data_IF_626499646169
#
_entry.id   IF_626499646169
#
_cell.length_a   1.000
_cell.length_b   1.000
_cell.length_c   1.000
_cell.angle_alpha   90.00
_cell.angle_beta   90.00
_cell.angle_gamma   90.00
#
_symmetry.space_group_name_H-M   'P 1'
#
loop_
_entity.id
_entity.type
_entity.pdbx_description
1 polymer ?
#
# COMPACT_ATOMS: atom_id res chain seq x y z
N UNK A 1 -19.61 -3.07 18.40
CA UNK A 1 -18.05 -3.43 17.78
C UNK A 1 -18.11 -2.24 16.71
N UNK A 2 -16.89 -1.65 16.36
CA UNK A 2 -17.12 -0.69 15.31
C UNK A 2 -16.57 -1.50 13.90
N UNK A 3 -17.20 -1.13 12.97
CA UNK A 3 -17.45 -1.68 11.75
C UNK A 3 -15.79 -1.93 11.60
N UNK A 4 -14.99 -2.13 10.67
CA UNK A 4 -13.90 -2.14 10.04
C UNK A 4 -14.06 -1.58 8.69
N UNK A 5 -13.07 -0.57 8.61
CA UNK A 5 -12.74 0.46 7.61
C UNK A 5 -12.34 1.03 7.36
N UNK A 6 -11.84 0.25 5.95
CA UNK A 6 -10.58 0.29 5.08
C UNK A 6 -9.96 1.67 4.72
N UNK A 7 -10.52 2.74 4.87
CA UNK A 7 -10.09 4.01 4.37
C UNK A 7 -9.81 4.59 6.27
N UNK A 8 -9.46 3.51 7.41
CA UNK A 8 -9.18 3.95 8.49
C UNK A 8 -7.70 4.88 8.37
N UNK A 9 -7.67 6.21 8.81
CA UNK A 9 -6.20 6.43 9.31
C UNK A 9 -5.13 6.02 9.11
N UNK A 10 -5.18 5.11 9.81
CA UNK A 10 -3.86 4.15 10.18
C UNK A 10 -3.67 3.58 8.87
N UNK A 11 -4.77 2.46 8.22
CA UNK A 11 -4.87 2.26 6.95
C UNK A 11 -3.79 3.32 5.54
N UNK A 12 -4.50 4.30 5.64
CA UNK A 12 -4.09 5.11 4.97
C UNK A 12 -2.31 5.63 5.10
N UNK A 13 -2.05 6.05 6.56
CA UNK A 13 -1.08 6.12 6.55
C UNK A 13 0.08 5.45 5.98
N UNK A 14 -0.11 4.21 6.16
CA UNK A 14 0.61 2.47 5.52
C UNK A 14 0.87 2.90 4.24
N UNK A 15 -0.32 3.08 3.88
CA UNK A 15 -0.66 3.11 2.09
C UNK A 15 -0.06 4.53 1.74
N UNK A 16 0.23 5.60 2.40
CA UNK A 16 0.91 6.70 1.98
C UNK A 16 2.53 6.49 2.12
N UNK A 17 2.98 5.22 2.99
CA UNK A 17 4.33 5.23 2.81
C UNK A 17 5.38 5.08 1.26
N UNK A 18 4.64 4.28 0.35
CA UNK A 18 5.41 4.50 -1.19
C UNK A 18 5.29 5.39 -2.13
N UNK A 19 3.88 6.12 -1.58
CA UNK A 19 3.74 7.46 -1.92
C UNK A 19 4.59 8.82 -1.81
N UNK A 20 5.07 8.68 -0.31
CA UNK A 20 6.33 9.28 0.14
C UNK A 20 7.42 9.06 -0.49
N UNK A 21 7.78 7.94 -0.48
CA UNK A 21 9.11 7.54 -1.23
C UNK A 21 9.07 7.73 -2.78
N UNK A 22 8.26 7.86 -3.56
CA UNK A 22 7.90 8.11 -4.90
C UNK A 22 8.26 9.53 -4.96
N UNK A 23 7.31 10.58 -3.94
CA UNK A 23 7.98 11.91 -3.80
C UNK A 23 9.05 12.32 -3.18
N UNK A 24 10.09 11.66 -3.04
CA UNK A 24 11.05 11.97 -2.39
C UNK A 24 12.06 11.39 -3.76
N UNK A 25 11.91 11.26 -4.72
CA UNK A 25 12.85 10.71 -5.90
C UNK A 25 13.51 12.38 -5.91
N UNK A 26 12.98 13.49 -6.21
CA UNK A 26 13.82 14.71 -6.81
C UNK A 26 15.06 15.02 -5.79
N UNK A 27 14.60 14.67 -4.50
CA UNK A 27 15.79 14.58 -3.58
C UNK A 27 16.99 13.61 -3.47
N UNK A 28 16.96 12.81 -4.47
CA UNK A 28 17.61 11.41 -4.45
C UNK A 28 19.40 11.86 -5.53
N UNK A 29 20.87 11.70 -4.92
CA UNK A 29 21.28 11.47 -5.70
C UNK A 29 21.44 11.38 -7.33
N UNK A 30 20.45 10.73 -7.77
CA UNK A 30 20.57 9.95 -9.07
C UNK A 30 19.99 10.96 -10.12
N UNK A 31 18.87 11.85 -9.56
CA UNK A 31 18.53 13.04 -10.09
C UNK A 31 19.44 14.02 -11.00
N UNK A 32 21.06 13.92 -10.02
CA UNK A 32 21.47 15.26 -10.65
C UNK A 32 23.13 14.78 -11.21
N UNK A 33 23.10 12.89 -11.21
CA UNK A 33 24.14 12.13 -11.99
C UNK A 33 24.35 10.46 -12.14
N UNK A 34 25.40 10.00 -12.67
CA UNK A 34 24.59 8.79 -12.74
C UNK A 34 25.45 8.22 -11.02
N UNK A 35 24.60 7.51 -10.28
CA UNK A 35 24.88 7.44 -8.70
C UNK A 35 25.04 5.28 -8.95
N UNK A 36 25.87 4.37 -8.04
CA UNK A 36 25.74 3.62 -7.70
C UNK A 36 25.16 3.23 -6.50
N UNK A 37 24.60 2.19 -6.18
CA UNK A 37 24.25 1.43 -4.51
C UNK A 37 24.64 0.39 -5.23
N UNK A 38 25.25 -0.40 -3.97
CA UNK A 38 25.88 -1.82 -4.47
C UNK A 38 26.30 -2.69 -5.26
N UNK A 39 26.86 -1.25 -6.36
CA UNK A 39 27.28 -1.92 -7.69
C UNK A 39 26.07 -1.50 -8.88
N UNK A 40 25.21 -0.89 -8.42
CA UNK A 40 23.65 -0.90 -9.42
C UNK A 40 23.38 0.45 -9.57
N UNK A 41 23.09 0.70 -10.40
CA UNK A 41 22.48 2.37 -11.19
C UNK A 41 21.18 2.24 -9.74
N UNK A 42 21.44 3.32 -8.74
CA UNK A 42 20.93 3.49 -7.63
C UNK A 42 19.65 3.93 -7.95
N UNK A 43 18.45 4.25 -9.32
CA UNK A 43 17.03 4.66 -9.78
C UNK A 43 16.56 3.28 -9.43
N UNK A 44 17.34 2.30 -10.14
CA UNK A 44 16.75 0.58 -9.89
C UNK A 44 16.93 0.29 -8.59
N UNK A 45 18.06 0.27 -8.06
CA UNK A 45 17.64 0.33 -6.29
C UNK A 45 16.38 0.78 -5.94
N UNK A 46 16.40 2.60 -6.06
CA UNK A 46 15.34 3.06 -5.37
C UNK A 46 13.83 2.58 -5.52
N UNK A 47 13.79 1.94 -7.02
CA UNK A 47 12.42 1.94 -7.65
C UNK A 47 12.27 0.76 -6.84
N UNK A 48 13.43 -0.64 -7.11
CA UNK A 48 13.03 -2.30 -6.62
C UNK A 48 12.48 -2.01 -4.84
N UNK A 49 12.96 -1.04 -4.03
CA UNK A 49 12.99 -0.86 -2.88
C UNK A 49 11.15 -0.08 -2.77
N UNK A 50 10.48 0.42 -3.50
CA UNK A 50 9.23 1.32 -3.49
C UNK A 50 8.13 0.29 -4.25
N UNK A 51 8.78 -0.53 -5.18
CA UNK A 51 8.07 -1.78 -5.92
C UNK A 51 7.73 -2.65 -4.22
N UNK A 52 8.72 -3.28 -3.77
CA UNK A 52 8.42 -4.17 -2.93
C UNK A 52 7.57 -3.76 -1.76
N UNK A 53 8.28 -2.23 -1.19
CA UNK A 53 7.37 -1.64 0.13
C UNK A 53 6.02 -0.89 -0.32
N UNK A 54 5.32 -0.94 -1.58
CA UNK A 54 4.53 -0.92 -2.21
C UNK A 54 3.47 -2.02 -2.05
N UNK A 55 3.95 -3.53 -2.07
CA UNK A 55 3.33 -4.85 -1.87
C UNK A 55 3.05 -5.28 -0.66
N UNK A 56 4.24 -5.10 -0.18
CA UNK A 56 4.13 -5.08 1.72
C UNK A 56 2.98 -3.85 2.01
N UNK A 57 2.73 -3.00 2.14
CA UNK A 57 1.90 -2.01 2.16
C UNK A 57 0.55 -2.29 2.18
N UNK A 58 0.34 -2.60 0.65
CA UNK A 58 -0.81 -2.92 0.47
C UNK A 58 -1.41 -4.59 1.08
N UNK A 59 -0.60 -5.64 1.93
CA UNK A 59 -0.47 -6.58 2.33
C UNK A 59 -0.83 -6.21 4.02
N UNK A 60 0.25 -5.51 4.73
CA UNK A 60 -0.55 -5.14 5.45
C UNK A 60 -1.65 -4.40 5.94
N UNK A 61 -1.94 -3.14 4.82
CA UNK A 61 -2.95 -2.61 5.05
C UNK A 61 -4.85 -4.15 5.34
N UNK A 62 -4.48 -5.01 4.00
CA UNK A 62 -5.19 -6.10 3.77
C UNK A 62 -5.29 -6.92 5.32
N UNK A 63 -3.95 -7.52 5.53
CA UNK A 63 -4.08 -8.15 6.74
C UNK A 63 -4.28 -7.55 8.60
N UNK A 64 -4.42 -6.17 8.21
CA UNK A 64 -4.88 -5.46 9.42
C UNK A 64 -6.61 -5.28 9.11
N UNK A 65 -7.45 -4.97 7.65
CA UNK A 65 -8.48 -5.30 7.91
C UNK A 65 -9.36 -6.48 7.88
N UNK A 66 -8.37 -8.19 7.83
CA UNK A 66 -8.90 -9.35 8.03
C UNK A 66 -9.00 -9.25 9.15
N UNK A 67 -8.25 -8.64 10.26
CA UNK A 67 -7.97 -8.88 11.88
C UNK A 67 -9.02 -7.94 12.24
N UNK A 68 -9.34 -7.21 11.53
CA UNK A 68 -10.66 -6.10 12.30
C UNK A 68 -12.09 -7.11 11.57
N UNK A 69 -12.00 -8.21 11.25
CA UNK A 69 -13.28 -8.62 10.90
C UNK A 69 -13.53 -8.68 9.73
N UNK A 70 -13.32 -7.58 8.59
CA UNK A 70 -13.24 -7.29 7.14
C UNK A 70 -13.86 -8.42 6.15
N UNK A 71 -13.18 -9.75 6.39
CA UNK A 71 -13.80 -10.28 5.88
C UNK A 71 -15.20 -10.59 5.74
N UNK A 72 -15.81 -10.45 6.93
CA UNK A 72 -17.13 -10.74 7.42
C UNK A 72 -17.94 -9.70 6.32
N UNK A 73 -17.77 -8.80 7.06
CA UNK A 73 -18.68 -7.16 6.26
C UNK A 73 -18.21 -7.26 4.52
N UNK A 74 -17.25 -7.91 4.25
CA UNK A 74 -17.24 -8.12 2.54
C UNK A 74 -18.48 -8.87 1.93
N UNK A 75 -18.53 -10.43 2.49
CA UNK A 75 -19.21 -11.26 2.90
C UNK A 75 -20.93 -11.13 2.81
N UNK A 76 -20.73 -10.01 4.17
CA UNK A 76 -22.67 -9.84 3.74
C UNK A 76 -22.89 -8.98 3.27
N UNK A 77 -21.92 -8.01 2.76
CA UNK A 77 -22.44 -6.60 1.48
C UNK A 77 -22.47 -7.46 0.07
N UNK A 78 -21.98 -8.56 0.03
CA UNK A 78 -21.91 -9.35 -1.76
C UNK A 78 -23.48 -9.61 -1.34
N UNK A 79 -23.56 -10.33 -0.26
CA UNK A 79 -25.08 -11.09 -0.34
C UNK A 79 -26.24 -10.48 -0.43
N UNK A 80 -26.12 -8.87 0.30
CA UNK A 80 -27.00 -8.31 -0.03
C UNK A 80 -27.54 -7.47 -1.63
N UNK A 81 -25.92 -6.97 -1.73
CA UNK A 81 -25.77 -6.71 -3.89
C UNK A 81 -26.53 -8.32 -4.59
N UNK A 82 -26.49 -9.65 -4.00
CA UNK A 82 -27.03 -10.66 -4.61
C UNK A 82 -28.55 -11.14 -4.68
N UNK A 83 -28.65 -10.34 -3.23
CA UNK A 83 -30.08 -10.25 -2.62
C UNK A 83 -31.14 -9.02 -3.45
N UNK A 84 -30.77 -8.15 -3.99
CA UNK A 84 -31.07 -7.05 -4.53
C UNK A 84 -31.53 -6.81 -6.20
N UNK A 85 -30.55 -8.02 -7.00
CA UNK A 85 -30.73 -8.16 -8.01
C UNK A 85 -31.39 -9.34 -8.39
N UNK A 86 -32.29 -10.05 -7.65
CA UNK A 86 -33.53 -11.11 -7.52
C UNK A 86 -34.64 -10.72 -7.62
#
# INVERSE_FOLDING_TARGET
MTSPVLESPRRLAIAAVPILGFLSTPFLPFVNGPHLWFGVPSVLVWTAIWVIGTVVALRTVEASYRRDGGDALDAAEAADTAGEAR
#
